data_IF_091520542837
#
_entry.id   IF_091520542837
#
_cell.length_a   1.000
_cell.length_b   1.000
_cell.length_c   1.000
_cell.angle_alpha   90.00
_cell.angle_beta   90.00
_cell.angle_gamma   90.00
#
_symmetry.space_group_name_H-M   'P 1'
#
loop_
_entity.id
_entity.type
_entity.pdbx_description
1 polymer ?
#
# COMPACT_ATOMS: atom_id res chain seq x y z
N UNK A 1 85.84 35.62 14.47
CA UNK A 1 83.96 36.41 14.86
C UNK A 1 83.97 37.45 14.74
N UNK A 2 82.86 38.01 13.55
CA UNK A 2 82.70 39.01 13.32
C UNK A 2 81.25 39.85 14.43
N UNK A 3 81.72 40.89 15.46
CA UNK A 3 80.86 41.67 16.17
C UNK A 3 79.15 41.68 15.41
N UNK A 4 78.77 41.23 16.03
CA UNK A 4 77.09 41.37 15.34
C UNK A 4 76.12 40.63 14.85
N UNK A 5 77.17 39.49 14.34
CA UNK A 5 76.53 38.20 13.83
C UNK A 5 76.62 37.11 14.31
N UNK A 6 75.65 36.49 14.19
CA UNK A 6 75.63 34.74 14.33
C UNK A 6 76.38 34.40 14.21
N UNK A 7 77.03 32.71 14.68
CA UNK A 7 78.24 32.15 14.42
C UNK A 7 77.85 31.41 13.17
N UNK A 8 78.25 31.16 12.05
CA UNK A 8 77.82 30.18 11.24
C UNK A 8 78.44 29.10 11.13
N UNK A 9 77.50 27.81 11.24
CA UNK A 9 77.74 26.44 11.90
C UNK A 9 77.76 25.24 10.23
N UNK A 10 78.39 26.10 8.87
CA UNK A 10 78.36 25.35 7.96
C UNK A 10 77.66 24.59 7.44
N UNK A 11 76.04 25.00 8.02
CA UNK A 11 75.40 24.30 7.24
C UNK A 11 75.04 24.81 5.55
N UNK A 12 75.23 24.06 5.09
CA UNK A 12 75.21 23.94 3.79
C UNK A 12 73.92 23.65 3.10
N UNK A 13 72.91 24.72 3.55
CA UNK A 13 71.33 25.39 2.94
C UNK A 13 71.87 25.72 1.34
N UNK A 14 70.48 24.77 0.88
CA UNK A 14 69.74 25.53 -0.19
C UNK A 14 69.33 26.64 0.04
N UNK A 15 69.49 27.90 -1.17
CA UNK A 15 68.67 28.66 -0.36
C UNK A 15 67.06 28.62 -1.04
N UNK A 16 65.95 28.99 0.29
CA UNK A 16 64.54 28.89 -0.05
C UNK A 16 64.29 30.10 -0.22
N UNK A 17 64.45 31.11 -0.23
CA UNK A 17 64.03 32.68 -0.60
C UNK A 17 63.74 33.35 0.32
N UNK A 18 63.69 34.40 0.44
CA UNK A 18 63.40 35.39 1.74
C UNK A 18 61.48 35.52 2.02
N UNK A 19 61.02 34.70 1.77
CA UNK A 19 59.40 34.94 2.06
C UNK A 19 59.27 33.44 2.99
N UNK A 20 60.14 32.90 3.11
CA UNK A 20 60.34 31.16 3.69
C UNK A 20 59.97 31.39 4.98
N UNK A 21 59.20 30.81 5.63
CA UNK A 21 59.40 30.73 7.41
C UNK A 21 59.67 29.22 7.64
N UNK A 22 60.77 29.52 8.31
CA UNK A 22 60.96 28.76 9.45
C UNK A 22 59.69 27.68 10.23
N UNK A 23 60.04 26.28 10.75
CA UNK A 23 58.82 25.46 11.45
C UNK A 23 58.29 24.71 10.92
N UNK A 24 56.64 24.32 11.42
CA UNK A 24 56.04 23.30 11.29
C UNK A 24 54.62 23.92 11.02
N UNK A 25 54.31 24.21 10.07
CA UNK A 25 52.83 24.59 9.87
C UNK A 25 51.51 23.88 11.30
N UNK A 26 50.84 24.53 11.46
CA UNK A 26 49.77 23.79 12.46
C UNK A 26 48.56 23.33 11.37
N UNK A 27 48.12 23.93 10.43
CA UNK A 27 47.39 23.70 9.29
C UNK A 27 47.94 22.89 7.76
N UNK A 28 47.72 21.82 7.96
CA UNK A 28 48.61 20.53 7.75
C UNK A 28 47.47 20.18 6.52
N UNK A 29 47.39 21.34 5.35
CA UNK A 29 46.48 21.67 4.56
C UNK A 29 45.76 22.50 3.72
N UNK A 30 45.17 22.54 2.44
CA UNK A 30 44.46 23.14 2.21
C UNK A 30 43.10 23.36 2.32
N UNK A 31 42.46 22.46 2.79
CA UNK A 31 40.96 22.25 2.86
C UNK A 31 40.94 21.84 4.02
N UNK A 32 41.05 21.97 5.55
CA UNK A 32 40.84 21.34 6.46
C UNK A 32 39.62 21.34 6.93
N UNK A 33 39.01 20.28 7.94
CA UNK A 33 38.08 20.27 8.22
C UNK A 33 37.53 20.68 9.41
N UNK A 34 36.24 21.75 9.17
CA UNK A 34 35.89 22.82 10.16
C UNK A 34 34.65 22.45 10.83
N UNK A 35 34.56 23.07 11.65
CA UNK A 35 33.21 22.46 12.83
C UNK A 35 32.05 22.59 11.82
N UNK A 36 31.40 23.77 11.13
CA UNK A 36 30.80 23.35 10.36
C UNK A 36 30.47 22.34 9.53
N UNK A 37 31.40 22.06 8.96
CA UNK A 37 31.84 20.63 7.61
C UNK A 37 31.38 19.59 8.65
N UNK A 38 32.07 19.40 10.34
CA UNK A 38 31.36 18.36 10.68
C UNK A 38 30.19 17.92 11.17
N UNK A 39 29.12 19.49 11.48
CA UNK A 39 28.14 19.44 11.76
C UNK A 39 26.83 18.88 10.68
N UNK A 40 27.47 19.58 9.33
CA UNK A 40 26.33 19.62 8.33
C UNK A 40 26.75 17.89 7.53
N UNK A 41 28.03 17.48 7.62
CA UNK A 41 29.06 16.44 6.44
C UNK A 41 28.94 17.08 5.41
N UNK A 42 28.78 16.20 4.16
CA UNK A 42 28.86 16.33 3.07
C UNK A 42 27.90 15.31 2.28
N UNK A 43 26.55 15.17 2.74
CA UNK A 43 25.64 13.87 2.15
C UNK A 43 25.08 13.91 0.61
N UNK A 44 25.15 12.86 -0.01
CA UNK A 44 24.50 13.53 -1.39
C UNK A 44 22.73 13.44 -1.07
N UNK A 45 22.40 13.84 -2.11
CA UNK A 45 21.09 14.32 -2.04
C UNK A 45 20.01 12.61 -1.75
N UNK A 46 20.00 11.25 -1.81
CA UNK A 46 19.58 10.44 -1.27
C UNK A 46 19.59 10.14 -0.14
N UNK A 47 21.20 10.55 0.46
CA UNK A 47 20.85 10.65 2.27
C UNK A 47 20.49 11.40 2.85
N UNK A 48 19.70 12.57 2.40
CA UNK A 48 19.24 13.55 2.69
C UNK A 48 17.92 13.01 2.93
N UNK A 49 17.02 12.68 1.62
CA UNK A 49 15.65 11.44 1.43
C UNK A 49 15.65 11.11 2.84
N UNK A 50 13.88 10.61 3.20
CA UNK A 50 13.70 10.44 4.25
C UNK A 50 13.62 9.13 3.72
N UNK A 51 13.45 8.08 4.52
CA UNK A 51 13.32 6.54 4.14
C UNK A 51 12.19 6.10 3.58
N UNK A 52 12.62 5.20 3.12
CA UNK A 52 11.02 4.73 2.16
C UNK A 52 9.89 4.10 2.57
N UNK A 53 9.94 3.62 3.69
CA UNK A 53 9.04 2.69 4.59
C UNK A 53 8.65 3.52 5.82
N UNK A 54 8.51 4.95 5.60
CA UNK A 54 8.38 5.84 6.65
C UNK A 54 6.81 5.32 6.19
N UNK A 55 5.74 5.54 7.34
CA UNK A 55 4.52 5.69 7.24
C UNK A 55 3.50 4.14 6.49
N UNK A 56 4.66 3.44 5.92
CA UNK A 56 3.86 2.03 5.03
C UNK A 56 4.54 1.26 5.46
N UNK A 57 3.78 -0.15 5.20
CA UNK A 57 5.13 -1.45 5.87
C UNK A 57 5.20 -1.84 3.90
N UNK A 58 6.76 -1.93 3.98
CA UNK A 58 7.63 -2.03 2.67
C UNK A 58 7.68 -3.86 2.51
N UNK A 59 6.94 -4.48 3.49
CA UNK A 59 7.29 -5.94 3.85
C UNK A 59 6.16 -6.55 2.63
N UNK A 60 7.26 -7.53 1.84
CA UNK A 60 6.24 -8.20 1.07
C UNK A 60 5.10 -9.15 2.04
N UNK A 61 3.81 -8.98 1.10
CA UNK A 61 2.85 -9.46 1.76
C UNK A 61 1.78 -8.35 2.71
N UNK A 62 2.71 -7.91 3.28
CA UNK A 62 2.05 -6.84 4.01
C UNK A 62 2.32 -5.32 3.59
N UNK A 63 2.37 -4.98 2.43
CA UNK A 63 2.05 -4.08 1.87
C UNK A 63 0.70 -3.13 1.76
N UNK A 64 0.40 -2.08 2.04
CA UNK A 64 -0.85 -1.72 2.08
C UNK A 64 -1.10 -0.98 0.60
N UNK A 65 -0.79 -1.96 -0.63
CA UNK A 65 -0.73 -1.91 -1.79
C UNK A 65 -2.05 -3.29 -2.24
N UNK A 66 -3.26 -2.49 -3.25
CA UNK A 66 -3.79 -3.26 -3.61
C UNK A 66 -3.13 -4.48 -5.02
N UNK A 67 -3.37 -5.66 -5.16
CA UNK A 67 -2.74 -7.09 -5.91
C UNK A 67 -3.02 -6.50 -7.36
N UNK A 68 -4.65 -5.97 -7.20
CA UNK A 68 -4.99 -5.97 -8.96
C UNK A 68 -6.33 -4.50 -8.87
N UNK A 69 -5.85 -3.69 -10.03
CA UNK A 69 -6.42 -2.79 -9.92
C UNK A 69 -7.40 -2.63 -10.27
N UNK A 70 -8.63 -3.80 -10.16
CA UNK A 70 -10.09 -4.35 -10.28
C UNK A 70 -10.58 -3.87 -9.22
N UNK A 71 -9.48 -4.65 -8.05
CA UNK A 71 -10.26 -4.35 -6.43
C UNK A 71 -9.76 -3.05 -5.52
N UNK A 72 -9.18 -2.24 -6.59
CA UNK A 72 -9.29 -0.65 -5.45
C UNK A 72 -10.47 -0.12 -4.89
N UNK A 73 -11.48 -0.81 -5.17
CA UNK A 73 -12.45 -0.15 -4.53
C UNK A 73 -13.65 -1.58 -4.16
N UNK A 74 -13.06 -2.65 -4.28
CA UNK A 74 -13.63 -4.12 -3.81
C UNK A 74 -13.09 -4.08 -1.93
N UNK A 75 -14.18 -3.69 -1.46
CA UNK A 75 -14.33 -4.49 0.04
C UNK A 75 -13.75 -5.95 0.53
N UNK A 76 -12.25 -5.99 1.19
CA UNK A 76 -11.42 -7.03 1.67
C UNK A 76 -12.08 -7.72 2.63
N UNK A 77 -12.57 -9.42 2.55
CA UNK A 77 -13.51 -9.44 3.36
C UNK A 77 -14.85 -10.97 3.05
N UNK A 78 -15.42 -11.47 3.83
CA UNK A 78 -16.56 -12.25 3.76
C UNK A 78 -17.58 -11.46 3.75
N UNK A 79 -18.38 -11.50 2.79
CA UNK A 79 -20.13 -10.40 3.54
C UNK A 79 -21.02 -11.15 4.21
N UNK A 80 -21.65 -11.12 4.86
CA UNK A 80 -22.83 -11.84 5.83
C UNK A 80 -23.88 -12.38 5.03
N UNK A 81 -24.11 -11.62 4.08
CA UNK A 81 -25.40 -12.33 2.78
C UNK A 81 -24.19 -12.43 1.51
N UNK A 82 -24.27 -13.89 1.46
CA UNK A 82 -23.22 -14.94 0.46
C UNK A 82 -23.69 -14.70 -1.24
N UNK A 83 -23.67 -13.52 -1.57
CA UNK A 83 -24.44 -13.45 -3.07
C UNK A 83 -22.92 -13.37 -4.03
N UNK A 84 -21.84 -13.42 -3.44
CA UNK A 84 -20.65 -13.70 -4.35
C UNK A 84 -20.47 -15.08 -4.77
N UNK A 85 -21.03 -15.92 -4.17
CA UNK A 85 -20.79 -17.49 -4.61
C UNK A 85 -22.66 -17.96 -5.27
N UNK A 86 -22.30 -18.72 -6.11
CA UNK A 86 -23.55 -19.62 -6.72
C UNK A 86 -24.01 -20.31 -5.92
N UNK A 87 -25.29 -20.37 -5.97
CA UNK A 87 -26.26 -21.26 -5.10
C UNK A 87 -26.25 -22.83 -5.11
N UNK A 88 -26.06 -23.62 -4.03
CA UNK A 88 -26.66 -24.77 -3.98
C UNK A 88 -27.18 -25.63 -4.78
N UNK A 89 -27.40 -26.15 -5.62
CA UNK A 89 -28.49 -27.34 -5.91
C UNK A 89 -28.99 -27.87 -4.86
N UNK A 90 -28.09 -28.40 -4.06
CA UNK A 90 -28.91 -29.30 -2.54
C UNK A 90 -28.25 -28.79 -1.67
N UNK A 91 -28.90 -27.74 -0.83
CA UNK A 91 -28.32 -27.07 0.27
C UNK A 91 -28.48 -28.13 1.77
N UNK A 92 -27.46 -27.99 2.23
CA UNK A 92 -27.66 -29.05 3.69
C UNK A 92 -28.53 -28.49 4.65
N UNK A 93 -29.00 -29.51 5.16
CA UNK A 93 -29.76 -29.31 6.49
C UNK A 93 -28.71 -28.54 7.25
N UNK A 94 -27.81 -28.42 7.59
CA UNK A 94 -26.95 -27.73 8.69
C UNK A 94 -25.99 -26.18 8.23
N UNK A 95 -26.61 -25.81 6.80
CA UNK A 95 -25.99 -25.01 6.19
C UNK A 95 -26.96 -23.97 7.27
N UNK A 96 -25.89 -22.93 7.92
CA UNK A 96 -26.78 -21.94 8.71
C UNK A 96 -26.12 -20.50 7.80
N UNK A 97 -25.89 -20.36 6.15
CA UNK A 97 -25.43 -19.00 5.78
C UNK A 97 -26.57 -18.77 5.01
N UNK A 98 -26.86 -16.98 4.62
CA UNK A 98 -27.70 -16.71 3.69
C UNK A 98 -27.08 -16.48 2.37
N UNK A 99 -27.45 -17.12 1.48
CA UNK A 99 -26.97 -16.72 0.33
C UNK A 99 -27.50 -15.63 -0.45
N UNK A 100 -28.57 -14.81 -0.12
CA UNK A 100 -29.79 -14.06 -0.62
C UNK A 100 -30.89 -14.16 -1.15
N UNK A 101 -31.51 -15.23 -0.90
CA UNK A 101 -32.53 -16.55 -1.12
C UNK A 101 -33.33 -16.18 -0.19
N UNK A 102 -32.91 -15.84 0.96
CA UNK A 102 -34.15 -16.09 2.42
C UNK A 102 -35.31 -15.00 2.34
N UNK A 103 -36.21 -15.24 2.70
CA UNK A 103 -37.33 -14.67 2.64
C UNK A 103 -37.67 -13.85 3.51
N UNK A 104 -38.04 -12.42 3.88
CA UNK A 104 -37.97 -11.39 5.25
C UNK A 104 -38.84 -11.87 6.06
N UNK A 105 -38.73 -11.47 7.09
CA UNK A 105 -39.03 -11.36 8.92
C UNK A 105 -40.62 -11.27 8.32
N UNK A 106 -41.02 -10.08 7.40
CA UNK A 106 -42.60 -10.01 7.40
C UNK A 106 -43.04 -11.08 6.65
N UNK A 107 -42.47 -11.70 5.56
CA UNK A 107 -42.93 -12.94 4.61
C UNK A 107 -43.02 -14.38 5.56
N UNK A 108 -42.26 -14.74 6.58
CA UNK A 108 -42.92 -15.58 7.85
C UNK A 108 -43.35 -15.50 8.35
N UNK A 109 -44.01 -14.42 8.84
CA UNK A 109 -45.15 -14.11 9.82
C UNK A 109 -46.25 -14.09 9.09
N UNK A 110 -46.47 -13.10 7.85
CA UNK A 110 -47.71 -13.54 6.93
C UNK A 110 -47.27 -13.82 5.64
N UNK A 111 -47.36 -15.16 5.45
CA UNK A 111 -46.92 -16.04 4.33
C UNK A 111 -48.44 -15.69 3.50
N UNK A 112 -47.74 -15.59 1.89
CA UNK A 112 -48.61 -15.49 0.76
C UNK A 112 -49.15 -16.75 0.53
N UNK A 113 -50.57 -16.21 -0.42
CA UNK A 113 -51.45 -17.56 -0.84
C UNK A 113 -50.65 -18.70 -1.57
N UNK A 114 -49.62 -18.15 -2.14
CA UNK A 114 -48.55 -18.89 -3.31
C UNK A 114 -47.87 -19.96 -2.70
N UNK A 115 -47.45 -19.59 -1.42
CA UNK A 115 -46.16 -19.93 -0.55
C UNK A 115 -46.44 -21.39 -0.06
N UNK A 116 -47.95 -21.46 -0.17
CA UNK A 116 -48.64 -22.71 0.39
C UNK A 116 -48.81 -23.64 -0.66
N UNK A 117 -48.76 -23.26 -2.26
CA UNK A 117 -48.83 -23.99 -3.10
C UNK A 117 -46.86 -24.35 -3.58
N UNK A 118 -46.11 -23.83 -2.89
CA UNK A 118 -44.39 -24.22 -2.87
C UNK A 118 -44.14 -22.91 -3.57
N UNK A 119 -44.86 -22.25 -4.31
CA UNK A 119 -44.26 -21.25 -5.05
C UNK A 119 -43.25 -19.69 -4.33
N UNK A 120 -42.31 -19.46 -4.21
CA UNK A 120 -41.36 -18.33 -4.14
C UNK A 120 -41.43 -16.91 -4.41
N UNK A 121 -40.70 -15.94 -3.68
CA UNK A 121 -40.69 -14.74 -4.18
C UNK A 121 -39.86 -14.38 -5.23
N UNK A 122 -38.68 -15.60 -5.68
CA UNK A 122 -38.11 -15.68 -6.93
C UNK A 122 -38.31 -16.10 -7.82
N UNK A 123 -39.82 -17.31 -7.50
CA UNK A 123 -40.24 -17.43 -8.75
C UNK A 123 -40.56 -16.56 -9.50
N UNK A 124 -41.40 -14.91 -8.88
CA UNK A 124 -41.89 -13.84 -9.64
C UNK A 124 -40.96 -12.95 -9.80
N UNK A 125 -40.00 -12.93 -9.36
CA UNK A 125 -38.89 -12.24 -10.07
C UNK A 125 -37.75 -12.79 -11.01
N UNK A 126 -37.61 -13.81 -11.58
CA UNK A 126 -37.45 -14.34 -12.00
C UNK A 126 -37.87 -13.81 -13.79
N UNK A 127 -36.70 -13.52 -14.82
CA UNK A 127 -36.59 -12.92 -15.82
C UNK A 127 -37.30 -14.28 -16.60
N UNK A 128 -38.41 -14.19 -17.33
CA UNK A 128 -38.99 -15.05 -18.39
C UNK A 128 -38.59 -14.05 -19.82
N UNK A 129 -39.22 -15.09 -20.36
CA UNK A 129 -39.40 -14.82 -22.27
C UNK A 129 -40.72 -14.28 -22.52
N UNK A 130 -40.84 -13.51 -23.38
CA UNK A 130 -42.34 -12.78 -23.97
C UNK A 130 -42.97 -14.30 -24.18
N UNK A 131 -42.38 -15.19 -24.76
CA UNK A 131 -43.66 -16.22 -25.16
C UNK A 131 -43.63 -17.28 -24.11
N UNK A 132 -43.27 -17.23 -22.96
CA UNK A 132 -43.15 -17.43 -21.39
C UNK A 132 -44.18 -17.20 -21.21
N UNK A 133 -44.31 -15.97 -20.32
CA UNK A 133 -45.45 -15.31 -20.14
C UNK A 133 -46.61 -15.14 -21.28
N UNK A 134 -46.45 -14.93 -22.55
CA UNK A 134 -47.48 -15.44 -23.25
C UNK A 134 -48.23 -16.31 -22.64
N UNK A 135 -47.82 -18.07 -22.72
CA UNK A 135 -48.04 -19.26 -22.56
C UNK A 135 -48.84 -19.47 -21.30
N UNK A 136 -47.94 -18.74 -20.52
CA UNK A 136 -48.48 -18.51 -18.46
C UNK A 136 -49.77 -17.95 -18.77
N UNK A 137 -50.03 -16.52 -19.29
CA UNK A 137 -51.14 -16.09 -19.25
C UNK A 137 -52.52 -16.80 -19.93
N UNK A 138 -52.16 -17.71 -21.31
CA UNK A 138 -53.03 -18.46 -22.10
C UNK A 138 -53.87 -19.52 -21.16
N UNK A 139 -52.84 -20.47 -20.41
CA UNK A 139 -52.95 -21.46 -19.60
C UNK A 139 -53.67 -20.68 -18.56
N UNK A 140 -53.77 -19.51 -18.00
CA UNK A 140 -54.41 -19.34 -16.79
C UNK A 140 -55.75 -18.65 -17.28
N UNK A 141 -56.45 -18.69 -18.50
CA UNK A 141 -57.69 -18.25 -19.55
C UNK A 141 -57.73 -16.67 -19.54
N UNK A 142 -55.98 -16.07 -19.51
CA UNK A 142 -56.68 -14.86 -19.83
C UNK A 142 -56.42 -15.04 -21.62
N UNK A 143 -57.35 -13.54 -22.03
CA UNK A 143 -57.30 -14.19 -23.99
C UNK A 143 -56.96 -12.53 -23.92
#
# INVERSE_FOLDING_TARGET
DLLGISKNLGQGQTDRGSEFVHGVKNIQGKDPWNAGRCIHGEPSEAEVQPDRDLGKSIKPNCRNVVRKEEDCLRSFGVPTVRKDIPNKEFRSVADYQNYGDEPEAVDLLFPSNYSEVGIQEQDFRSPRTRQEIKALFEKVGYQ
#
